data_IF_039591234914
#
_entry.id   IF_039591234914
#
_cell.length_a   1.000
_cell.length_b   1.000
_cell.length_c   1.000
_cell.angle_alpha   90.00
_cell.angle_beta   90.00
_cell.angle_gamma   90.00
#
_symmetry.space_group_name_H-M   'P 1'
#
loop_
_entity.id
_entity.type
_entity.pdbx_description
1 polymer ?
#
# COMPACT_ATOMS: atom_id res chain seq x y z
N UNK A 1 11.68 -51.66 -59.00
CA UNK A 1 11.40 -50.12 -59.48
C UNK A 1 9.72 -50.26 -58.65
N UNK A 2 9.55 -49.00 -57.87
CA UNK A 2 10.68 -47.84 -57.16
C UNK A 2 9.70 -48.16 -55.77
N UNK A 3 10.59 -47.88 -54.75
CA UNK A 3 10.60 -47.64 -53.47
C UNK A 3 9.50 -46.42 -52.80
N UNK A 4 9.02 -46.93 -51.90
CA UNK A 4 7.67 -45.92 -51.24
C UNK A 4 8.48 -45.86 -50.00
N UNK A 5 9.37 -44.51 -49.80
CA UNK A 5 9.90 -44.14 -48.56
C UNK A 5 8.95 -43.60 -47.87
N UNK A 6 8.63 -44.56 -45.96
CA UNK A 6 7.77 -43.83 -45.64
C UNK A 6 8.96 -43.48 -44.70
N UNK A 7 9.19 -41.84 -44.44
CA UNK A 7 9.92 -41.23 -43.26
C UNK A 7 8.86 -41.23 -42.05
N UNK A 8 9.54 -41.75 -41.34
CA UNK A 8 9.12 -41.15 -39.91
C UNK A 8 9.81 -40.20 -39.22
N UNK A 9 9.15 -39.36 -38.66
CA UNK A 9 8.93 -37.75 -38.72
C UNK A 9 8.69 -37.87 -36.88
N UNK A 10 9.50 -38.02 -36.04
CA UNK A 10 10.10 -37.67 -34.86
C UNK A 10 9.78 -36.53 -34.77
N UNK A 11 8.39 -36.06 -34.02
CA UNK A 11 8.34 -34.53 -33.73
C UNK A 11 9.13 -34.43 -32.09
N UNK A 12 9.86 -34.13 -31.67
CA UNK A 12 10.53 -33.40 -30.57
C UNK A 12 9.53 -32.57 -30.23
N UNK A 13 8.80 -32.69 -28.98
CA UNK A 13 8.09 -31.37 -28.75
C UNK A 13 9.31 -30.64 -27.49
N UNK A 14 9.51 -29.66 -28.07
CA UNK A 14 9.88 -28.70 -26.75
C UNK A 14 9.33 -27.95 -25.51
N UNK A 15 8.87 -28.76 -24.51
CA UNK A 15 8.75 -27.76 -23.90
C UNK A 15 8.99 -26.33 -23.07
N UNK A 16 8.67 -25.84 -23.68
CA UNK A 16 8.26 -24.30 -23.26
C UNK A 16 7.71 -24.04 -22.21
N UNK A 17 8.14 -23.93 -21.06
CA UNK A 17 7.62 -23.46 -19.86
C UNK A 17 7.20 -22.00 -20.27
N UNK A 18 6.35 -21.70 -20.40
CA UNK A 18 6.03 -20.03 -19.87
C UNK A 18 5.56 -20.18 -18.70
N UNK A 19 6.31 -19.49 -17.70
CA UNK A 19 5.46 -18.70 -16.89
C UNK A 19 4.14 -17.72 -17.03
N UNK A 20 3.31 -18.38 -17.09
CA UNK A 20 1.91 -17.47 -17.40
C UNK A 20 2.15 -16.39 -15.71
N UNK A 21 2.60 -14.93 -15.69
CA UNK A 21 2.55 -13.79 -14.82
C UNK A 21 1.11 -13.41 -15.23
N UNK A 22 0.29 -13.95 -14.57
CA UNK A 22 -1.14 -13.66 -14.89
C UNK A 22 -0.88 -12.07 -14.11
N UNK A 23 -0.69 -10.86 -15.33
CA UNK A 23 -1.59 -9.56 -15.12
C UNK A 23 -2.57 -9.55 -14.92
N UNK A 24 -3.11 -9.57 -13.46
CA UNK A 24 -4.62 -8.94 -13.46
C UNK A 24 -5.04 -7.87 -14.53
N UNK A 25 -6.08 -7.50 -15.02
CA UNK A 25 -6.59 -6.72 -15.56
C UNK A 25 -6.66 -5.30 -14.70
N UNK A 26 -5.76 -4.02 -15.01
CA UNK A 26 -6.22 -3.15 -14.42
C UNK A 26 -7.42 -2.79 -14.81
N UNK A 27 -8.31 -2.28 -14.12
CA UNK A 27 -9.75 -1.50 -14.46
C UNK A 27 -9.03 0.09 -14.90
N UNK A 28 -8.56 0.45 -16.17
CA UNK A 28 -7.92 1.86 -16.24
C UNK A 28 -8.98 2.59 -16.81
N UNK A 29 -9.65 2.77 -15.97
CA UNK A 29 -10.26 4.78 -16.24
C UNK A 29 -9.20 5.62 -16.24
N UNK A 30 -9.09 6.32 -17.67
CA UNK A 30 -8.12 7.08 -18.29
C UNK A 30 -8.76 8.47 -17.77
N UNK A 31 -7.35 8.58 -16.64
CA UNK A 31 -6.47 9.45 -16.14
C UNK A 31 -5.62 10.21 -17.13
N UNK A 32 -5.60 10.91 -17.49
CA UNK A 32 -3.97 11.40 -17.68
C UNK A 32 -2.80 11.74 -17.70
N UNK A 33 -2.08 11.54 -17.16
CA UNK A 33 -0.50 11.77 -17.20
C UNK A 33 -0.08 11.45 -15.31
N UNK A 34 -0.49 10.55 -14.81
CA UNK A 34 0.63 10.09 -13.52
C UNK A 34 0.34 8.73 -12.90
N UNK A 35 1.76 8.29 -12.79
CA UNK A 35 1.56 6.61 -12.39
C UNK A 35 0.95 7.23 -10.76
N UNK A 36 0.57 6.08 -11.15
CA UNK A 36 -0.32 5.72 -9.32
C UNK A 36 1.07 5.19 -8.54
N UNK A 37 0.29 5.84 -7.12
CA UNK A 37 1.79 5.54 -6.13
C UNK A 37 2.00 3.84 -6.00
N UNK A 38 3.30 3.63 -5.91
CA UNK A 38 3.39 2.22 -5.86
C UNK A 38 4.32 1.99 -4.33
N UNK A 39 4.13 1.23 -3.53
CA UNK A 39 4.59 0.31 -2.83
C UNK A 39 5.55 -0.93 -2.47
N UNK A 40 6.46 -1.09 -2.34
CA UNK A 40 7.08 -2.08 -2.40
C UNK A 40 8.19 -2.31 -1.27
N UNK A 41 8.84 -3.69 -0.70
CA UNK A 41 9.95 -3.63 0.24
C UNK A 41 11.16 -3.82 0.03
N UNK A 42 11.67 -3.31 0.58
CA UNK A 42 13.27 -2.53 0.55
C UNK A 42 14.11 -3.68 0.22
N UNK A 43 15.00 -3.60 -0.17
CA UNK A 43 15.83 -4.81 -0.84
C UNK A 43 17.14 -4.61 0.03
N UNK A 44 17.22 -3.15 1.25
CA UNK A 44 18.57 -3.03 1.71
C UNK A 44 18.55 -4.53 3.07
N UNK A 45 19.61 -5.16 2.69
CA UNK A 45 20.29 -5.94 3.53
C UNK A 45 20.27 -5.90 5.24
N UNK A 46 20.33 -4.92 5.49
CA UNK A 46 19.90 -3.80 6.94
C UNK A 46 18.66 -4.24 7.39
N UNK A 47 17.56 -3.81 6.72
CA UNK A 47 16.57 -3.81 6.61
C UNK A 47 15.39 -5.07 6.40
N UNK A 48 15.93 -5.95 5.24
CA UNK A 48 15.19 -7.00 4.87
C UNK A 48 16.34 -8.31 4.47
N UNK A 49 16.06 -9.72 4.37
CA UNK A 49 16.48 -10.64 4.04
C UNK A 49 15.69 -11.47 3.27
N UNK A 50 16.28 -12.74 2.50
CA UNK A 50 15.14 -13.44 1.99
C UNK A 50 15.69 -14.75 2.33
N UNK A 51 14.10 -15.65 3.17
CA UNK A 51 14.37 -17.08 3.70
C UNK A 51 14.60 -18.03 2.50
N UNK A 52 14.80 -19.19 3.10
CA UNK A 52 14.85 -20.44 2.38
C UNK A 52 14.01 -20.49 1.40
N UNK A 53 12.80 -20.19 1.29
CA UNK A 53 11.29 -19.78 1.07
C UNK A 53 11.13 -19.37 -0.21
N UNK A 54 12.17 -18.50 -0.42
CA UNK A 54 12.75 -17.12 -1.44
C UNK A 54 11.55 -16.10 -0.54
N UNK A 55 11.07 -16.15 0.19
CA UNK A 55 10.55 -14.46 0.66
C UNK A 55 11.21 -14.06 1.38
N UNK A 56 10.64 -12.46 0.91
CA UNK A 56 11.74 -11.35 1.73
C UNK A 56 10.89 -10.97 2.98
N UNK A 57 11.71 -11.27 3.81
CA UNK A 57 11.46 -11.19 5.31
C UNK A 57 11.94 -9.74 6.07
N UNK A 58 11.11 -9.43 6.27
CA UNK A 58 11.71 -7.96 7.52
C UNK A 58 11.53 -8.23 8.71
N UNK A 59 12.95 -7.20 8.65
CA UNK A 59 13.73 -7.44 10.38
C UNK A 59 12.66 -6.73 11.57
N UNK A 60 12.40 -7.02 12.60
CA UNK A 60 11.12 -6.54 13.38
C UNK A 60 10.39 -7.20 13.92
N UNK A 61 9.57 -6.93 14.62
CA UNK A 61 8.09 -7.61 14.98
C UNK A 61 6.90 -7.21 14.34
N UNK A 62 6.10 -7.96 13.81
CA UNK A 62 4.80 -8.06 13.26
C UNK A 62 4.08 -7.10 14.38
N UNK A 63 4.10 -7.35 15.22
CA UNK A 63 3.27 -7.00 16.74
C UNK A 63 3.43 -5.78 16.96
N UNK A 64 4.95 -5.07 16.92
CA UNK A 64 5.33 -3.94 17.00
C UNK A 64 5.19 -2.84 16.45
N UNK A 65 5.20 -3.20 14.60
CA UNK A 65 4.45 -2.85 13.61
C UNK A 65 2.96 -2.15 13.85
N UNK A 66 2.21 -3.47 13.61
CA UNK A 66 0.91 -3.31 13.84
C UNK A 66 0.62 -2.27 14.95
N UNK A 67 0.65 -2.69 15.94
CA UNK A 67 0.50 -1.77 17.19
C UNK A 67 0.54 -0.31 16.72
N UNK A 68 1.92 0.08 16.53
CA UNK A 68 2.34 1.34 16.16
C UNK A 68 1.56 2.26 15.04
N UNK A 69 1.25 1.39 13.95
CA UNK A 69 0.55 1.89 12.73
C UNK A 69 -0.82 1.64 12.78
N UNK A 70 -1.21 0.86 13.66
CA UNK A 70 -2.79 0.55 13.52
C UNK A 70 -3.42 1.84 14.77
N UNK A 71 -2.47 2.56 15.40
CA UNK A 71 -3.40 3.28 16.48
C UNK A 71 -2.44 4.43 16.36
N UNK A 72 -1.07 4.62 16.33
CA UNK A 72 -0.43 6.05 16.60
C UNK A 72 0.09 6.93 15.15
N UNK A 73 0.60 6.15 14.00
CA UNK A 73 1.34 6.86 13.04
C UNK A 73 0.95 6.24 11.79
N UNK A 74 -0.51 7.06 11.13
CA UNK A 74 -1.07 6.69 10.05
C UNK A 74 0.22 7.41 8.57
N UNK A 75 0.68 8.48 8.61
CA UNK A 75 1.24 9.54 7.63
C UNK A 75 2.55 8.67 7.30
N UNK A 76 3.01 8.34 5.97
CA UNK A 76 4.18 7.51 5.98
C UNK A 76 5.57 8.61 6.07
N UNK A 77 4.93 9.84 5.62
CA UNK A 77 5.83 11.01 5.04
C UNK A 77 6.89 11.63 6.06
N UNK A 78 7.71 12.12 6.13
CA UNK A 78 8.26 12.35 7.27
C UNK A 78 7.98 14.11 8.08
N UNK A 79 8.18 14.39 8.86
CA UNK A 79 7.36 16.10 9.09
C UNK A 79 8.39 16.76 8.38
N UNK A 80 9.69 16.10 7.94
CA UNK A 80 10.76 17.50 7.23
C UNK A 80 10.82 17.47 6.16
N UNK A 81 10.50 16.72 5.33
CA UNK A 81 9.67 16.90 3.85
C UNK A 81 8.77 18.27 3.84
N UNK A 82 9.36 18.71 2.65
CA UNK A 82 8.72 19.95 1.97
C UNK A 82 7.76 19.96 1.58
N UNK A 83 7.24 18.79 1.33
CA UNK A 83 5.89 18.21 0.57
C UNK A 83 4.97 18.07 2.18
N UNK A 84 5.48 17.87 2.99
CA UNK A 84 4.61 17.49 4.30
C UNK A 84 3.25 18.06 4.92
N UNK A 85 3.44 19.70 5.18
CA UNK A 85 2.49 20.14 5.61
C UNK A 85 1.46 20.34 4.22
N UNK A 86 0.14 20.21 4.63
CA UNK A 86 -0.42 21.07 4.16
C UNK A 86 -0.67 22.33 3.56
N UNK A 87 -0.43 23.30 4.12
CA UNK A 87 0.39 24.68 3.53
C UNK A 87 1.75 25.12 3.98
N UNK A 88 1.72 25.67 3.05
CA UNK A 88 3.12 26.52 3.03
C UNK A 88 3.47 27.61 4.37
N UNK A 89 4.38 28.18 4.67
CA UNK A 89 4.14 29.48 5.20
C UNK A 89 3.47 30.74 4.72
N UNK A 90 3.61 31.12 3.36
CA UNK A 90 2.60 31.98 3.25
C UNK A 90 1.09 31.47 3.12
N UNK A 91 0.78 30.64 3.86
CA UNK A 91 -0.63 30.11 3.66
C UNK A 91 -1.38 29.83 2.49
N UNK A 92 -0.47 29.31 1.49
CA UNK A 92 -0.88 28.93 0.22
C UNK A 92 -1.30 27.01 0.47
N UNK A 93 -2.05 26.70 -0.15
CA UNK A 93 -1.67 24.70 -0.60
C UNK A 93 -0.62 24.74 -0.91
N UNK A 94 0.03 23.64 -0.49
CA UNK A 94 1.43 22.92 -0.74
C UNK A 94 0.84 22.15 -1.49
N UNK A 95 0.49 21.85 -2.52
CA UNK A 95 0.06 21.17 -4.12
C UNK A 95 0.87 21.08 -4.99
N UNK A 96 2.23 21.79 -5.34
CA UNK A 96 2.72 21.72 -6.42
C UNK A 96 3.29 19.86 -6.68
N UNK A 97 2.91 20.24 -7.89
CA UNK A 97 3.67 18.69 -8.66
C UNK A 97 5.14 19.04 -9.05
N UNK A 98 6.31 18.08 -8.58
CA UNK A 98 7.63 18.14 -8.61
C UNK A 98 8.05 16.43 -8.83
N UNK A 99 8.67 16.13 -10.10
CA UNK A 99 8.69 15.20 -10.44
C UNK A 99 10.03 14.43 -9.82
N UNK A 100 10.86 15.60 -9.90
CA UNK A 100 12.02 15.04 -9.03
C UNK A 100 12.38 15.06 -7.61
N UNK A 101 10.95 15.27 -6.77
CA UNK A 101 10.90 15.13 -5.34
C UNK A 101 11.46 14.14 -4.57
N UNK A 102 12.01 13.77 -4.29
CA UNK A 102 12.88 12.49 -3.81
C UNK A 102 11.93 12.66 -2.02
N UNK A 103 10.90 11.97 -1.88
CA UNK A 103 9.82 12.00 -0.42
C UNK A 103 10.90 11.45 0.59
N UNK A 104 10.72 12.35 1.67
CA UNK A 104 11.37 11.67 3.16
C UNK A 104 10.68 11.12 3.63
N UNK A 105 10.70 9.81 4.56
CA UNK A 105 10.03 8.76 4.75
C UNK A 105 10.22 8.43 6.06
N UNK A 106 9.50 8.39 7.02
CA UNK A 106 9.46 8.23 8.89
C UNK A 106 10.25 6.91 8.75
N UNK A 107 11.25 6.85 9.77
CA UNK A 107 12.02 5.83 9.78
C UNK A 107 10.87 4.52 10.59
N UNK A 108 10.19 4.34 10.99
CA UNK A 108 9.34 3.44 11.42
C UNK A 108 8.60 2.84 10.32
N UNK A 109 9.04 3.48 8.73
CA UNK A 109 8.49 2.38 7.48
C UNK A 109 10.21 2.63 6.38
N UNK A 110 10.73 2.56 6.74
CA UNK A 110 12.34 2.64 5.82
C UNK A 110 12.07 1.49 5.45
N UNK A 111 11.60 0.43 5.81
CA UNK A 111 12.17 -1.24 5.30
C UNK A 111 10.73 -1.06 3.89
N UNK A 112 10.21 0.05 3.64
CA UNK A 112 9.02 0.37 2.51
C UNK A 112 9.50 1.15 1.26
N UNK A 113 9.51 1.13 0.80
CA UNK A 113 10.00 1.84 -1.00
C UNK A 113 8.46 2.46 -1.59
N UNK A 114 8.14 3.51 -1.52
CA UNK A 114 7.44 4.10 -2.42
C UNK A 114 7.51 4.81 -3.54
N UNK A 115 7.35 4.64 -4.74
CA UNK A 115 7.47 5.26 -5.69
C UNK A 115 6.09 6.33 -6.00
N UNK A 116 6.06 6.77 -7.44
CA UNK A 116 4.88 7.57 -8.11
C UNK A 116 4.24 8.71 -6.84
N UNK A 117 4.87 9.11 -5.55
CA UNK A 117 4.20 10.09 -4.78
C UNK A 117 4.30 11.51 -5.29
N UNK A 118 3.05 12.23 -5.43
CA UNK A 118 3.24 13.27 -5.96
C UNK A 118 2.77 14.83 -4.67
N UNK A 119 3.50 15.79 -4.80
CA UNK A 119 2.87 17.24 -4.09
C UNK A 119 1.46 17.41 -3.78
N UNK A 120 0.98 17.12 -4.88
CA UNK A 120 -0.90 17.29 -5.12
C UNK A 120 -1.13 16.68 -3.93
N UNK A 121 -0.58 15.55 -3.44
CA UNK A 121 -1.21 14.20 -2.49
C UNK A 121 -0.82 14.62 -1.35
N UNK A 122 -1.51 13.63 0.02
CA UNK A 122 -1.49 13.30 1.19
C UNK A 122 -1.46 12.03 1.49
N UNK A 123 -0.81 11.24 1.85
CA UNK A 123 -0.90 9.76 2.21
C UNK A 123 -1.11 9.49 3.77
N UNK A 124 -1.78 7.94 3.67
CA UNK A 124 -1.83 7.31 4.62
C UNK A 124 -1.77 6.02 4.88
N UNK A 125 -1.00 5.44 5.63
CA UNK A 125 -0.51 3.49 5.60
C UNK A 125 -1.25 3.38 6.11
N UNK A 126 -2.03 2.49 6.32
CA UNK A 126 -2.83 1.33 7.06
C UNK A 126 -2.84 0.19 7.18
N UNK A 127 -2.47 -0.79 8.36
CA UNK A 127 -1.96 -1.87 8.86
C UNK A 127 -3.20 -2.76 9.40
N UNK A 128 -3.24 -4.24 8.86
CA UNK A 128 -4.05 -4.89 8.91
C UNK A 128 -3.72 -6.39 9.48
N UNK A 129 -4.13 -6.82 10.44
CA UNK A 129 -4.11 -8.35 10.57
C UNK A 129 -5.26 -8.90 9.56
N UNK A 130 -5.09 -10.33 9.35
CA UNK A 130 -6.06 -10.72 8.13
C UNK A 130 -7.47 -10.67 8.35
N UNK A 131 -7.84 -10.80 9.65
CA UNK A 131 -9.49 -10.93 9.52
C UNK A 131 -10.15 -9.65 9.84
N UNK A 132 -8.81 -9.12 10.33
CA UNK A 132 -9.61 -6.91 9.74
C UNK A 132 -9.66 -6.48 8.48
N UNK A 133 -8.26 -7.01 7.73
CA UNK A 133 -8.35 -6.97 6.23
C UNK A 133 -9.72 -7.84 5.39
N UNK A 134 -9.80 -8.61 5.85
CA UNK A 134 -11.34 -9.71 5.32
C UNK A 134 -12.65 -8.90 5.58
N UNK A 135 -12.64 -8.65 6.42
CA UNK A 135 -13.60 -7.71 7.17
C UNK A 135 -13.58 -6.23 6.60
N UNK A 136 -12.83 -5.59 5.65
CA UNK A 136 -12.48 -4.49 5.19
C UNK A 136 -12.58 -4.14 4.11
N UNK A 137 -12.00 -5.43 3.09
CA UNK A 137 -11.98 -6.05 1.82
C UNK A 137 -12.41 -7.32 2.03
N UNK A 138 -13.58 -7.97 1.95
CA UNK A 138 -13.78 -9.28 1.42
C UNK A 138 -13.62 -10.39 0.64
N UNK A 139 -13.61 -9.36 -0.25
CA UNK A 139 -12.66 -10.05 -1.92
C UNK A 139 -11.04 -10.94 -1.62
N UNK A 140 -10.27 -10.20 -0.28
CA UNK A 140 -9.39 -10.65 0.12
C UNK A 140 -9.09 -12.57 -0.10
N UNK A 141 -9.91 -12.67 0.97
CA UNK A 141 -10.52 -14.01 1.20
C UNK A 141 -10.59 -15.21 0.12
N UNK A 142 -10.99 -14.61 -0.93
CA UNK A 142 -10.98 -15.61 -2.22
C UNK A 142 -9.80 -15.65 -2.90
N UNK A 143 -8.56 -14.52 -2.58
CA UNK A 143 -7.30 -14.63 -2.87
C UNK A 143 -6.09 -14.97 -2.25
N UNK A 144 -5.61 -16.63 -2.62
CA UNK A 144 -4.70 -17.43 -2.64
C UNK A 144 -3.60 -16.16 -2.19
N UNK A 145 -2.88 -15.30 -2.73
CA UNK A 145 -1.80 -14.54 -2.45
C UNK A 145 -2.03 -13.87 -1.05
N UNK A 146 -3.21 -13.73 0.15
CA UNK A 146 -3.14 -13.11 1.07
C UNK A 146 -3.82 -14.17 2.38
N UNK A 147 -4.86 -15.26 1.61
CA UNK A 147 -5.69 -16.48 2.60
C UNK A 147 -4.16 -17.41 2.72
N UNK A 148 -3.25 -17.67 2.11
CA UNK A 148 -1.95 -18.27 2.62
C UNK A 148 -1.42 -17.54 3.79
N UNK A 149 -1.83 -16.68 4.39
CA UNK A 149 -0.78 -15.66 5.62
C UNK A 149 -1.90 -15.75 6.40
N UNK A 150 -3.08 -16.60 6.43
CA UNK A 150 -4.52 -16.35 7.91
C UNK A 150 -4.21 -16.32 8.87
N UNK A 151 -3.26 -17.11 9.24
CA UNK A 151 -2.70 -18.24 10.45
C UNK A 151 -1.12 -17.65 10.41
N UNK A 152 -0.42 -16.68 10.09
CA UNK A 152 0.90 -15.91 10.35
C UNK A 152 0.34 -15.37 10.93
N UNK A 153 1.56 -15.49 12.39
CA UNK A 153 1.73 -14.46 13.50
C UNK A 153 2.37 -12.81 12.83
N UNK A 154 3.69 -13.18 11.95
CA UNK A 154 4.36 -12.81 11.33
C UNK A 154 4.10 -11.75 9.94
N UNK A 155 2.99 -11.93 9.80
CA UNK A 155 2.01 -11.05 8.75
C UNK A 155 1.42 -10.03 9.17
N UNK A 156 1.40 -8.99 8.36
CA UNK A 156 0.87 -7.77 8.40
C UNK A 156 0.59 -7.00 7.17
N UNK A 157 -1.13 -6.92 6.75
CA UNK A 157 -0.97 -6.37 5.82
C UNK A 157 -1.12 -4.66 5.44
N UNK A 158 -0.54 -4.22 4.77
CA UNK A 158 -0.35 -2.77 4.63
C UNK A 158 -1.31 -2.16 3.25
N UNK A 159 -1.56 -1.04 3.41
CA UNK A 159 -2.42 -0.41 2.50
C UNK A 159 -2.13 1.14 2.45
N UNK A 160 -1.32 1.77 1.48
CA UNK A 160 -1.17 3.11 1.55
C UNK A 160 -2.61 4.03 0.37
N UNK A 161 -2.72 4.81 1.65
CA UNK A 161 -3.99 5.60 0.59
C UNK A 161 -3.56 7.26 0.33
N UNK A 162 -4.41 7.43 -0.61
CA UNK A 162 -3.57 9.03 -0.88
C UNK A 162 -5.33 9.93 -1.17
N UNK A 163 -5.02 11.41 -1.01
CA UNK A 163 -6.40 11.90 -1.15
C UNK A 163 -5.60 13.24 -1.81
N UNK A 164 -5.91 13.99 -2.84
CA UNK A 164 -5.84 15.54 -2.92
C UNK A 164 -6.01 15.99 -1.82
N UNK A 165 -4.39 17.30 -1.56
CA UNK A 165 -4.35 18.30 -0.57
C UNK A 165 -5.56 19.71 -0.36
N UNK A 166 -5.91 19.66 -2.17
CA UNK A 166 -7.16 20.53 -1.81
C UNK A 166 -8.24 19.70 -1.64
N UNK A 167 -8.80 18.43 -1.34
CA UNK A 167 -9.94 17.90 -0.63
C UNK A 167 -9.27 17.92 0.80
N UNK A 168 -8.60 17.17 1.23
CA UNK A 168 -7.69 17.55 2.79
C UNK A 168 -7.95 18.96 2.95
N UNK A 169 -8.13 19.88 2.70
CA UNK A 169 -8.07 21.39 2.94
C UNK A 169 -9.62 21.85 3.09
N UNK A 170 -10.63 20.77 2.28
CA UNK A 170 -11.96 21.29 2.19
C UNK A 170 -12.70 22.07 3.64
N UNK A 171 -13.16 23.19 3.39
CA UNK A 171 -13.50 23.61 4.97
C UNK A 171 -14.54 22.11 6.48
N UNK A 172 -15.09 21.16 5.12
CA UNK A 172 -15.66 20.31 6.41
C UNK A 172 -14.96 18.51 5.97
N UNK A 173 -13.78 18.61 5.55
CA UNK A 173 -12.97 17.72 5.87
C UNK A 173 -12.64 17.46 7.11
N UNK A 174 -12.48 18.46 7.93
CA UNK A 174 -12.09 18.29 9.85
C UNK A 174 -13.74 17.44 10.15
N UNK A 175 -14.75 17.74 9.65
CA UNK A 175 -15.61 17.59 10.40
C UNK A 175 -16.30 16.12 9.80
N UNK A 176 -16.28 15.83 8.44
CA UNK A 176 -16.75 14.69 7.94
C UNK A 176 -15.86 13.35 8.34
N UNK A 177 -14.47 13.54 8.26
CA UNK A 177 -13.64 12.98 7.88
C UNK A 177 -12.72 12.21 9.47
N UNK A 178 -11.95 13.60 9.67
CA UNK A 178 -11.05 13.78 10.82
C UNK A 178 -11.84 13.65 12.36
N UNK A 179 -12.69 14.20 12.51
CA UNK A 179 -12.93 14.28 13.55
C UNK A 179 -14.04 12.99 14.22
N UNK A 180 -14.65 12.26 13.30
CA UNK A 180 -14.99 10.56 13.06
C UNK A 180 -14.06 9.58 13.38
N UNK A 181 -13.06 9.97 12.79
CA UNK A 181 -11.89 8.81 12.97
C UNK A 181 -10.82 8.88 13.77
N UNK A 182 -10.86 10.19 14.68
CA UNK A 182 -9.94 10.43 15.14
C UNK A 182 -10.98 9.90 17.14
N UNK A 183 -12.11 9.92 16.66
CA UNK A 183 -13.14 8.97 17.57
C UNK A 183 -12.87 7.45 17.97
N UNK A 184 -12.38 6.86 17.01
CA UNK A 184 -11.94 5.46 17.07
C UNK A 184 -10.34 5.61 16.99
N UNK A 185 -9.58 6.32 16.88
CA UNK A 185 -7.82 5.81 16.67
C UNK A 185 -7.32 7.43 17.87
N UNK A 186 -7.74 7.34 19.28
CA UNK A 186 -7.75 8.73 20.15
C UNK A 186 -6.36 8.68 20.48
N UNK A 187 -4.92 8.18 19.74
CA UNK A 187 -3.75 7.87 20.42
C UNK A 187 -2.99 8.73 18.65
N UNK A 188 -3.77 8.73 18.36
CA UNK A 188 -3.60 9.67 16.78
C UNK A 188 -3.06 10.86 16.91
N UNK A 189 -1.66 11.69 16.47
CA UNK A 189 -1.50 12.81 16.44
C UNK A 189 -2.67 14.06 15.79
N UNK A 190 -2.78 14.58 16.73
CA UNK A 190 -3.63 16.24 16.80
C UNK A 190 -3.48 16.84 15.74
N UNK A 191 -2.72 16.82 14.71
CA UNK A 191 -2.55 17.51 13.55
C UNK A 191 -3.27 16.94 12.04
N UNK A 192 -3.75 17.83 11.64
CA UNK A 192 -4.49 17.61 10.14
C UNK A 192 -3.89 16.45 9.19
N UNK A 193 -2.40 16.61 9.74
CA UNK A 193 -1.15 16.01 8.63
C UNK A 193 -1.29 14.36 8.99
N UNK A 194 -1.23 14.22 10.82
CA UNK A 194 -1.25 13.47 11.29
C UNK A 194 -2.37 12.58 11.38
N UNK A 195 -3.58 13.28 11.19
CA UNK A 195 -4.71 12.33 11.45
C UNK A 195 -5.23 10.98 11.04
N UNK A 196 -5.71 10.36 11.03
CA UNK A 196 -6.14 9.08 10.46
C UNK A 196 -7.11 9.50 9.46
N UNK A 197 -7.03 9.07 8.34
CA UNK A 197 -8.20 9.09 7.08
C UNK A 197 -8.87 8.01 7.31
N UNK A 198 -10.53 8.27 6.67
CA UNK A 198 -11.44 7.00 6.90
C UNK A 198 -10.96 5.87 5.57
N UNK A 199 -10.63 5.21 6.33
CA UNK A 199 -10.12 3.67 5.35
C UNK A 199 -11.04 2.24 5.88
N UNK A 200 -11.57 2.81 7.12
CA UNK A 200 -11.68 1.17 7.78
C UNK A 200 -13.20 1.50 7.25
N UNK A 201 -14.26 0.15 7.29
CA UNK A 201 -15.63 0.37 6.70
C UNK A 201 -16.00 0.94 8.04
N UNK A 202 -17.62 1.34 7.55
CA UNK A 202 -18.47 2.03 8.57
C UNK A 202 -17.97 2.93 9.34
N UNK A 203 -16.75 3.43 9.18
CA UNK A 203 -16.10 5.09 10.41
C UNK A 203 -17.55 5.91 10.12
N UNK A 204 -17.70 6.08 8.98
CA UNK A 204 -19.34 7.25 8.84
C UNK A 204 -20.24 6.84 7.82
N UNK A 205 -21.57 6.76 8.20
CA UNK A 205 -22.76 6.50 6.93
C UNK A 205 -22.35 7.38 5.50
N UNK A 206 -21.90 8.64 5.79
CA UNK A 206 -21.99 9.33 4.70
C UNK A 206 -20.35 8.99 3.60
N UNK A 207 -19.64 8.35 4.33
CA UNK A 207 -18.31 7.69 3.92
C UNK A 207 -17.89 6.83 3.46
N UNK A 208 -19.42 5.64 3.41
CA UNK A 208 -19.71 4.40 2.87
C UNK A 208 -19.04 4.36 1.34
N UNK A 209 -18.49 3.26 1.09
CA UNK A 209 -17.36 3.17 0.18
C UNK A 209 -15.87 3.97 -0.43
N UNK A 210 -15.78 4.65 0.28
CA UNK A 210 -13.83 5.32 0.41
C UNK A 210 -13.03 4.22 -0.33
N UNK A 211 -12.69 3.82 -1.37
CA UNK A 211 -11.69 3.04 -2.19
C UNK A 211 -11.04 3.26 -3.07
N UNK A 212 -11.32 5.26 -4.01
CA UNK A 212 -10.93 5.12 -4.76
C UNK A 212 -9.28 5.07 -5.52
N UNK A 213 -8.92 5.74 -3.98
CA UNK A 213 -7.35 6.21 -3.94
C UNK A 213 -6.42 5.23 -2.83
N UNK A 214 -6.35 4.06 -3.43
CA UNK A 214 -5.87 3.15 -2.36
C UNK A 214 -4.83 2.19 -2.88
N UNK A 215 -3.83 1.85 -2.57
CA UNK A 215 -3.04 0.73 -3.25
C UNK A 215 -3.90 -0.73 -2.53
N UNK A 216 -3.34 -2.11 -4.01
CA UNK A 216 -3.52 -3.39 -3.51
C UNK A 216 -2.70 -4.11 -2.18
N UNK A 217 -3.73 -4.81 -1.21
CA UNK A 217 -2.91 -4.78 -0.30
C UNK A 217 -1.46 -5.84 -0.45
N UNK A 218 -0.40 -5.00 0.83
CA UNK A 218 1.10 -5.37 0.53
C UNK A 218 0.86 -6.30 1.78
N UNK A 219 1.89 -7.77 1.40
CA UNK A 219 1.65 -8.26 2.84
C UNK A 219 3.18 -8.04 2.90
N UNK A 220 3.41 -8.08 4.38
CA UNK A 220 4.36 -7.69 5.16
C UNK A 220 4.80 -8.75 5.75
N UNK A 221 5.84 -9.75 5.85
CA UNK A 221 6.07 -10.91 6.26
C UNK A 221 7.68 -10.50 7.39
N UNK A 222 7.35 -10.28 9.10
CA UNK A 222 8.29 -10.18 9.83
C UNK A 222 9.12 -11.12 10.63
N UNK A 223 10.46 -11.24 10.82
CA UNK A 223 11.13 -11.98 11.33
C UNK A 223 10.65 -12.19 12.80
N UNK A 224 10.11 -11.47 13.36
CA UNK A 224 9.16 -12.23 14.62
C UNK A 224 7.82 -11.41 14.32
N UNK A 225 7.11 -12.40 15.42
CA UNK A 225 5.83 -11.95 15.30
C UNK A 225 5.79 -10.67 16.33
#
# INVERSE_FOLDING_TARGET
MKNKKSKKSILFLPSIGALTGIVAPMLVAASCSHELPELSISEDPKLTYVNDNGERIIKGSAKAFYKLNSQNVFNPISTHDSKYKLYTPDGKLNNAHDSEHIYKIKPNFDFLVFKNLTGPHDYRLFSFRYDELVTNLPGVARRAKYSQYQYNPKAVFVMLYWIKKTAEAAPNFENDIISPSRSRFPYAGPSIEEAPWPFVRNISNSLKGFWQDVIEPLVLIFDKE
#
